data_IF_871434010354
#
_entry.id   IF_871434010354
#
_cell.length_a   1.000
_cell.length_b   1.000
_cell.length_c   1.000
_cell.angle_alpha   90.00
_cell.angle_beta   90.00
_cell.angle_gamma   90.00
#
_symmetry.space_group_name_H-M   'P 1'
#
loop_
_entity.id
_entity.type
_entity.pdbx_description
1 polymer ?
#
# COMPACT_ATOMS: atom_id res chain seq x y z
N UNK A 1 8.84 -8.76 13.82
CA UNK A 1 7.59 -8.25 14.07
C UNK A 1 7.51 -7.17 12.54
N UNK A 2 6.52 -7.81 11.81
CA UNK A 2 6.85 -7.32 10.49
C UNK A 2 5.94 -6.02 10.09
N UNK A 3 6.41 -5.24 9.77
CA UNK A 3 5.89 -4.15 9.53
C UNK A 3 5.45 -3.72 8.56
N UNK A 4 3.68 -3.63 8.21
CA UNK A 4 2.88 -3.06 7.21
C UNK A 4 2.90 -1.43 6.42
N UNK A 5 3.34 -1.42 5.42
CA UNK A 5 3.01 0.31 5.32
C UNK A 5 1.60 0.49 4.04
N UNK A 6 0.85 1.28 4.42
CA UNK A 6 -0.41 1.51 3.57
C UNK A 6 -0.37 3.10 3.19
N UNK A 7 -0.76 3.22 2.01
CA UNK A 7 -0.59 4.77 1.61
C UNK A 7 -1.92 4.94 1.22
N UNK A 8 -2.74 6.01 1.59
CA UNK A 8 -4.06 6.37 1.11
C UNK A 8 -3.99 7.91 0.16
N UNK A 9 -4.31 7.78 -0.90
CA UNK A 9 -4.03 8.23 -2.13
C UNK A 9 -5.18 8.93 -2.79
N UNK A 10 -4.96 9.99 -3.03
CA UNK A 10 -6.38 10.55 -3.92
C UNK A 10 -6.39 11.64 -3.74
N UNK A 11 -7.33 12.82 -4.76
CA UNK A 11 -7.76 14.00 -4.93
C UNK A 11 -8.02 14.93 -3.66
N UNK A 12 -7.58 16.40 -3.23
CA UNK A 12 -8.60 17.21 -1.93
C UNK A 12 -9.69 16.50 -1.90
N UNK A 13 -10.15 16.92 -1.33
CA UNK A 13 -11.82 16.85 -0.39
C UNK A 13 -12.03 15.81 -0.77
N UNK A 14 -11.46 14.44 -1.19
CA UNK A 14 -12.03 12.64 -0.78
C UNK A 14 -12.61 12.27 0.43
N UNK A 15 -12.61 13.37 1.08
CA UNK A 15 -12.67 12.55 2.50
C UNK A 15 -11.65 11.79 3.13
N UNK A 16 -10.11 11.87 2.78
CA UNK A 16 -9.30 11.63 3.46
C UNK A 16 -8.46 12.39 4.61
N UNK A 17 -8.27 11.73 5.54
CA UNK A 17 -7.88 12.46 6.94
C UNK A 17 -6.28 12.78 7.10
N UNK A 18 -5.87 13.83 7.80
CA UNK A 18 -4.45 14.03 8.27
C UNK A 18 -3.67 13.59 9.01
N UNK A 19 -3.37 12.65 8.70
CA UNK A 19 -1.77 11.93 9.34
C UNK A 19 -1.48 10.64 9.30
N UNK A 20 -0.44 10.58 9.92
CA UNK A 20 0.45 8.74 10.13
C UNK A 20 -0.22 8.73 11.02
N UNK A 21 -0.83 7.20 11.08
CA UNK A 21 -1.56 6.68 11.95
C UNK A 21 -0.74 5.11 12.13
N UNK A 22 -0.24 4.81 12.99
CA UNK A 22 0.67 3.53 13.36
C UNK A 22 -0.43 2.46 14.90
N UNK A 23 -0.36 1.25 14.21
CA UNK A 23 -1.21 0.42 14.82
C UNK A 23 -0.86 -0.58 14.76
N UNK A 24 -0.96 -1.14 16.23
CA UNK A 24 -0.70 -2.69 16.21
C UNK A 24 -2.39 -3.32 15.94
N UNK A 25 -1.86 -4.55 15.67
CA UNK A 25 -2.99 -5.26 15.01
C UNK A 25 -2.73 -6.68 15.22
N UNK A 26 -3.64 -7.62 15.11
CA UNK A 26 -3.44 -9.09 14.95
C UNK A 26 -4.47 -9.42 13.84
N UNK A 27 -3.22 -9.86 12.63
CA UNK A 27 -4.23 -10.72 11.33
C UNK A 27 -4.09 -11.88 11.20
N UNK A 28 -4.72 -12.75 11.42
CA UNK A 28 -4.66 -14.64 11.08
C UNK A 28 -3.63 -15.22 11.84
N UNK A 29 -3.76 -14.51 13.85
CA UNK A 29 -3.33 -14.77 14.85
C UNK A 29 -1.88 -14.44 14.84
N UNK A 30 -1.23 -13.40 13.66
CA UNK A 30 0.10 -12.79 13.22
C UNK A 30 -0.01 -11.33 13.85
N UNK A 31 1.45 -10.83 15.04
CA UNK A 31 1.18 -9.49 15.10
C UNK A 31 1.64 -8.52 14.26
N UNK A 32 1.31 -7.20 13.83
CA UNK A 32 1.58 -6.75 12.31
C UNK A 32 1.34 -5.10 13.32
N UNK A 33 2.78 -4.60 13.09
CA UNK A 33 2.54 -2.87 12.81
C UNK A 33 2.05 -2.52 11.93
N UNK A 34 0.78 -2.20 11.53
CA UNK A 34 0.27 -1.52 10.44
C UNK A 34 0.23 0.57 10.70
N UNK A 35 1.27 0.67 9.89
CA UNK A 35 1.52 2.34 9.42
C UNK A 35 0.85 2.85 8.19
N UNK A 36 -0.29 3.69 8.65
CA UNK A 36 -1.20 4.26 7.55
C UNK A 36 -0.61 5.70 7.16
N UNK A 37 -0.49 5.93 6.02
CA UNK A 37 -0.04 6.88 5.17
C UNK A 37 -1.04 8.31 4.83
N UNK A 38 -1.23 9.03 5.39
CA UNK A 38 -2.29 10.06 4.45
C UNK A 38 -1.88 11.15 3.64
N UNK A 39 -1.16 11.77 3.02
CA UNK A 39 -0.51 12.62 3.19
C UNK A 39 -1.60 13.64 2.52
N UNK A 40 -1.34 14.97 3.27
CA UNK A 40 -1.78 15.83 3.38
C UNK A 40 -1.19 17.22 2.74
N UNK A 41 -1.66 18.09 1.76
CA UNK A 41 -1.44 18.41 0.83
C UNK A 41 -0.76 19.55 1.27
N UNK A 42 -0.45 20.08 2.30
CA UNK A 42 0.12 21.43 2.93
C UNK A 42 1.21 21.67 3.98
N UNK A 43 1.33 20.82 5.19
CA UNK A 43 1.37 20.92 6.22
C UNK A 43 2.47 20.24 6.74
N UNK A 44 3.29 19.33 6.53
CA UNK A 44 3.83 18.68 7.06
C UNK A 44 5.45 19.09 6.47
N UNK A 45 6.30 19.31 6.63
CA UNK A 45 7.59 19.55 6.07
C UNK A 45 8.37 18.77 5.68
N UNK A 46 8.17 18.78 4.85
CA UNK A 46 9.09 17.75 3.88
C UNK A 46 7.93 17.03 2.66
N UNK A 47 8.04 17.75 1.11
CA UNK A 47 6.45 17.35 0.48
C UNK A 47 7.31 15.43 -0.29
N UNK A 48 6.97 14.92 0.66
CA UNK A 48 7.60 13.23 -0.35
C UNK A 48 6.68 13.11 -1.73
N UNK A 49 6.97 13.27 -2.69
CA UNK A 49 6.69 13.08 -4.37
C UNK A 49 6.01 11.89 -4.12
N UNK A 50 4.88 12.28 -4.86
CA UNK A 50 3.99 10.80 -4.89
C UNK A 50 4.42 9.09 -5.59
N UNK A 51 5.73 9.63 -6.00
CA UNK A 51 6.74 8.17 -6.47
C UNK A 51 7.72 7.64 -5.04
N UNK A 52 8.11 8.80 -4.19
CA UNK A 52 8.16 8.44 -2.92
C UNK A 52 7.31 7.59 -2.22
N UNK A 53 5.69 8.17 -2.32
CA UNK A 53 4.93 7.23 -1.49
C UNK A 53 4.39 6.10 -2.04
N UNK A 54 4.26 5.61 -3.49
CA UNK A 54 4.57 4.90 -4.29
C UNK A 54 5.66 3.32 -3.95
N UNK A 55 6.97 3.78 -3.67
CA UNK A 55 8.00 3.21 -3.04
C UNK A 55 7.73 2.74 -1.48
N UNK A 56 7.17 3.71 -1.37
CA UNK A 56 7.25 3.22 0.54
C UNK A 56 6.26 2.15 0.81
N UNK A 57 4.87 2.14 0.20
CA UNK A 57 4.38 1.77 0.62
C UNK A 57 4.01 -0.17 0.07
N UNK A 58 3.40 -0.66 0.69
CA UNK A 58 3.12 -2.01 0.85
C UNK A 58 1.69 -2.81 -0.17
N UNK A 59 0.53 -1.67 0.59
CA UNK A 59 -0.25 -1.38 -0.08
C UNK A 59 -1.17 0.03 -0.22
N UNK A 60 -1.93 0.21 -0.99
CA UNK A 60 -2.67 1.57 -1.42
C UNK A 60 -4.23 1.36 -1.41
N UNK A 61 -4.60 2.51 -0.85
CA UNK A 61 -5.92 3.20 -0.64
C UNK A 61 -5.99 3.76 -1.94
N UNK A 62 -6.75 3.98 -3.10
CA UNK A 62 -7.26 4.99 -4.33
C UNK A 62 -7.95 5.56 -4.10
N UNK A 63 -8.73 6.57 -3.54
CA UNK A 63 -10.01 7.24 -3.19
C UNK A 63 -10.37 8.42 -3.80
N UNK A 64 -11.91 8.31 -4.85
CA UNK A 64 -12.27 9.41 -5.76
C UNK A 64 -14.12 9.79 -4.95
N UNK A 65 -14.34 10.75 -4.83
CA UNK A 65 -15.59 11.18 -4.58
C UNK A 65 -16.67 10.74 -5.63
N UNK A 66 -17.38 10.25 -5.19
CA UNK A 66 -18.04 9.95 -6.66
C UNK A 66 -19.09 11.46 -6.91
N UNK A 67 -18.71 11.90 -6.54
CA UNK A 67 -19.69 13.72 -6.80
C UNK A 67 -18.64 14.79 -7.72
N UNK A 68 -17.65 14.21 -7.64
CA UNK A 68 -16.67 14.74 -8.69
C UNK A 68 -15.00 13.72 -9.33
N UNK A 69 -16.14 14.77 -10.63
CA UNK A 69 -15.59 13.92 -12.15
C UNK A 69 -13.88 14.23 -11.85
N UNK A 70 -13.33 15.20 -11.24
CA UNK A 70 -11.89 15.64 -11.23
C UNK A 70 -11.14 14.68 -10.52
N UNK A 71 -11.59 14.53 -9.23
CA UNK A 71 -11.01 13.43 -8.15
C UNK A 71 -10.80 11.87 -8.81
N UNK A 72 -12.12 11.77 -9.47
CA UNK A 72 -11.77 10.24 -10.35
C UNK A 72 -10.71 10.52 -11.46
N UNK A 73 -10.37 11.80 -12.23
CA UNK A 73 -9.50 11.79 -12.92
C UNK A 73 -7.98 11.61 -12.21
N UNK A 74 -8.15 12.02 -10.54
CA UNK A 74 -6.69 11.94 -10.32
C UNK A 74 -6.49 10.69 -10.39
N UNK A 75 -7.27 9.97 -9.62
CA UNK A 75 -7.34 8.36 -9.18
C UNK A 75 -6.73 7.96 -9.75
N UNK A 76 -7.80 8.26 -11.07
CA UNK A 76 -7.09 7.38 -12.80
C UNK A 76 -5.44 7.03 -13.11
N UNK A 77 -5.33 8.52 -12.52
CA UNK A 77 -3.84 8.72 -13.12
C UNK A 77 -2.77 8.32 -12.04
N UNK A 78 -3.08 8.09 -10.73
CA UNK A 78 -2.50 7.08 -9.16
C UNK A 78 -2.74 5.70 -9.91
N UNK A 79 -3.59 5.46 -9.85
CA UNK A 79 -3.34 3.89 -10.27
C UNK A 79 -2.60 3.66 -11.59
N UNK A 80 -2.56 4.26 -12.24
CA UNK A 80 -1.58 4.02 -14.03
C UNK A 80 -0.23 4.03 -13.13
N UNK A 81 0.13 4.84 -12.59
CA UNK A 81 1.71 5.64 -11.91
C UNK A 81 2.31 4.42 -11.19
N UNK A 82 1.18 4.02 -9.87
CA UNK A 82 1.36 2.81 -9.21
C UNK A 82 1.84 1.50 -10.05
N UNK A 83 0.87 1.05 -11.22
CA UNK A 83 1.25 0.15 -11.97
C UNK A 83 2.24 0.42 -12.78
N UNK A 84 2.74 1.38 -13.44
CA UNK A 84 4.07 1.58 -14.13
C UNK A 84 4.76 1.36 -13.15
N UNK A 85 5.06 1.82 -12.01
CA UNK A 85 6.51 1.78 -11.05
C UNK A 85 6.50 0.32 -10.92
N UNK A 86 5.21 -0.27 -10.28
CA UNK A 86 5.47 -1.64 -10.77
C UNK A 86 6.23 -2.62 -11.35
N UNK A 87 5.56 -2.07 -12.75
CA UNK A 87 6.13 -3.32 -13.67
C UNK A 87 8.03 -2.70 -14.13
N UNK A 88 7.94 -1.55 -13.66
CA UNK A 88 9.61 -1.66 -13.48
C UNK A 88 10.53 -1.71 -12.93
N UNK A 89 9.87 -2.76 -11.74
CA UNK A 89 10.71 -3.59 -10.65
C UNK A 89 10.33 -4.99 -11.15
N UNK A 90 12.21 -5.61 -12.00
CA UNK A 90 11.92 -6.71 -12.16
C UNK A 90 10.70 -7.76 -12.11
N UNK A 91 10.21 -8.46 -13.40
CA UNK A 91 9.22 -9.35 -13.37
C UNK A 91 8.10 -10.52 -12.40
N UNK A 92 8.87 -10.36 -11.31
CA UNK A 92 9.06 -11.36 -10.49
C UNK A 92 8.57 -10.40 -8.37
N UNK A 93 8.35 -9.14 -8.65
CA UNK A 93 8.06 -9.03 -7.17
C UNK A 93 6.42 -8.72 -7.26
N UNK A 94 5.77 -9.61 -6.00
CA UNK A 94 4.42 -9.42 -5.92
C UNK A 94 3.90 -8.21 -6.10
N UNK A 95 2.60 -8.33 -6.84
CA UNK A 95 1.67 -6.79 -7.66
C UNK A 95 1.02 -6.57 -5.81
N UNK A 96 1.66 -5.33 -6.13
CA UNK A 96 0.92 -4.71 -4.61
C UNK A 96 -0.34 -4.64 -4.93
N UNK A 97 -0.67 -4.52 -3.56
CA UNK A 97 -2.08 -4.49 -3.48
C UNK A 97 -3.14 -3.25 -3.21
N UNK A 98 -3.86 -2.97 -5.05
CA UNK A 98 -4.27 -1.74 -4.54
C UNK A 98 -5.78 -2.02 -4.88
N UNK A 99 -6.72 -0.81 -3.38
CA UNK A 99 -7.85 -0.51 -3.43
C UNK A 99 -8.74 0.64 -4.13
N UNK A 100 -9.53 0.46 -4.73
CA UNK A 100 -10.23 1.59 -5.45
C UNK A 100 -11.30 2.01 -4.74
N UNK A 101 -11.75 3.24 -4.25
CA UNK A 101 -12.57 3.50 -3.55
C UNK A 101 -13.51 4.91 -4.22
N UNK A 102 -14.73 4.57 -4.42
CA UNK A 102 -15.79 5.69 -5.04
C UNK A 102 -16.21 6.12 -3.29
N UNK A 103 -15.93 7.53 -3.02
CA UNK A 103 -16.58 7.46 -1.88
C UNK A 103 -17.95 8.36 -1.96
N UNK A 104 -18.38 8.72 -0.17
CA UNK A 104 -19.29 9.75 -0.18
C UNK A 104 -20.85 8.91 -1.53
N UNK A 105 -20.84 7.47 -1.21
CA UNK A 105 -21.87 7.18 -1.70
C UNK A 105 -23.02 7.96 -1.41
N UNK A 106 -23.13 8.22 0.19
CA UNK A 106 -24.42 8.89 0.54
C UNK A 106 -24.72 10.39 -0.70
N UNK A 107 -23.81 10.43 -1.21
CA UNK A 107 -24.45 11.46 -2.21
C UNK A 107 -24.59 11.27 -3.64
N UNK A 108 -25.26 10.39 -3.61
CA UNK A 108 -25.83 9.56 -5.20
C UNK A 108 -26.41 10.06 -5.82
N UNK A 109 -27.20 11.54 -5.83
CA UNK A 109 -28.14 12.20 -6.43
C UNK A 109 -27.71 13.06 -6.73
N UNK A 110 -26.15 13.59 -6.35
CA UNK A 110 -25.40 14.54 -7.02
C UNK A 110 -24.19 13.44 -7.76
N UNK A 111 -24.16 12.39 -8.24
CA UNK A 111 -23.32 11.79 -8.93
C UNK A 111 -22.72 12.50 -10.13
N UNK A 112 -21.63 12.03 -10.15
CA UNK A 112 -20.77 12.39 -11.53
C UNK A 112 -20.20 11.51 -12.44
N UNK A 113 -19.73 10.40 -11.62
CA UNK A 113 -19.02 9.22 -11.79
C UNK A 113 -19.53 7.89 -11.35
N UNK A 114 -20.20 7.39 -12.70
CA UNK A 114 -20.61 6.14 -12.83
C UNK A 114 -20.10 4.81 -11.98
N UNK A 115 -20.65 3.89 -11.41
CA UNK A 115 -20.03 3.22 -10.26
C UNK A 115 -19.56 1.92 -11.88
N UNK A 116 -19.80 1.87 -12.95
CA UNK A 116 -19.49 1.09 -13.63
C UNK A 116 -17.93 1.70 -14.55
N UNK A 117 -17.52 3.30 -14.26
CA UNK A 117 -16.15 3.67 -14.45
C UNK A 117 -15.65 3.07 -13.63
N UNK A 118 -16.28 3.37 -12.26
CA UNK A 118 -15.16 2.67 -11.45
C UNK A 118 -14.59 1.33 -11.45
N UNK A 119 -15.75 0.40 -11.51
CA UNK A 119 -15.55 -0.93 -11.82
C UNK A 119 -14.70 -1.35 -13.26
N UNK A 120 -14.93 -0.76 -13.98
CA UNK A 120 -13.53 -0.63 -15.11
C UNK A 120 -12.02 -0.38 -15.00
N UNK A 121 -12.06 0.85 -14.42
CA UNK A 121 -10.78 1.14 -13.95
C UNK A 121 -10.36 0.14 -12.87
N UNK A 122 -10.77 -0.12 -11.91
CA UNK A 122 -10.31 -1.22 -11.10
C UNK A 122 -10.08 -2.59 -11.50
N UNK A 123 -10.72 -3.11 -12.91
CA UNK A 123 -10.42 -4.31 -13.98
C UNK A 123 -8.95 -3.85 -14.58
N UNK A 124 -9.10 -2.31 -15.32
CA UNK A 124 -8.39 -2.72 -16.06
C UNK A 124 -6.66 -2.19 -15.13
N UNK A 125 -6.92 -1.49 -14.04
CA UNK A 125 -5.73 -1.42 -12.99
C UNK A 125 -5.33 -2.91 -11.89
N UNK A 126 -6.11 -3.56 -12.35
CA UNK A 126 -6.41 -4.79 -11.23
C UNK A 126 -6.08 -4.30 -9.99
N UNK A 127 -7.13 -3.48 -9.83
CA UNK A 127 -7.61 -3.15 -8.26
C UNK A 127 -8.84 -3.75 -7.66
N UNK A 128 -9.11 -3.59 -6.06
CA UNK A 128 -10.07 -4.02 -5.50
C UNK A 128 -11.29 -2.96 -5.45
N UNK A 129 -12.16 -3.18 -6.03
CA UNK A 129 -13.32 -1.98 -6.17
C UNK A 129 -14.20 -1.92 -5.18
N UNK A 130 -14.22 -1.03 -3.91
CA UNK A 130 -15.34 -0.78 -3.22
C UNK A 130 -16.01 0.89 -4.16
N UNK A 131 -17.25 0.86 -3.19
CA UNK A 131 -17.79 2.31 -3.06
C UNK A 131 -19.30 1.96 -1.99
N UNK A 132 -18.36 3.06 -1.32
CA UNK A 132 -19.11 3.19 0.04
C UNK A 132 -18.99 4.65 0.70
N UNK A 133 -20.07 5.02 1.95
CA UNK A 133 -19.74 6.29 2.47
C UNK A 133 -19.10 5.96 4.03
N UNK A 134 -17.77 7.14 3.91
CA UNK A 134 -16.97 6.79 5.10
C UNK A 134 -17.78 7.64 6.14
N UNK A 135 -18.62 8.18 6.16
CA UNK A 135 -19.58 9.01 6.69
C UNK A 135 -20.12 8.51 8.13
N UNK A 136 -20.98 7.78 7.00
CA UNK A 136 -22.38 6.91 7.29
C UNK A 136 -21.83 5.67 7.86
N UNK A 137 -20.98 4.75 7.14
CA UNK A 137 -20.60 3.46 7.46
C UNK A 137 -19.38 2.86 7.65
N UNK A 138 -18.74 3.23 9.08
CA UNK A 138 -17.68 2.74 9.53
C UNK A 138 -17.88 1.47 9.66
N UNK A 139 -18.60 0.57 9.53
CA UNK A 139 -18.16 -0.99 9.50
C UNK A 139 -17.82 -1.50 8.01
N UNK A 140 -18.20 -0.98 7.14
CA UNK A 140 -17.63 -1.46 5.79
C UNK A 140 -16.23 -0.68 5.39
N UNK A 141 -15.83 0.64 5.78
CA UNK A 141 -14.81 0.84 5.90
C UNK A 141 -13.86 0.02 7.00
N UNK A 142 -14.14 -0.79 7.70
CA UNK A 142 -13.32 -0.94 8.57
C UNK A 142 -13.06 -2.01 8.19
N UNK A 143 -13.94 -3.28 7.68
CA UNK A 143 -14.39 -4.19 6.34
C UNK A 143 -13.16 -4.62 5.63
N UNK A 144 -13.14 -3.13 4.72
CA UNK A 144 -12.32 -3.05 3.55
C UNK A 144 -11.13 -3.20 3.52
N UNK A 145 -10.40 -2.21 5.50
CA UNK A 145 -9.16 -2.00 5.68
C UNK A 145 -8.71 -3.73 6.38
N UNK A 146 -9.56 -4.20 6.84
CA UNK A 146 -8.77 -5.41 7.44
C UNK A 146 -8.51 -5.89 6.25
N UNK A 147 -9.36 -6.28 4.80
CA UNK A 147 -9.41 -7.16 3.64
C UNK A 147 -7.72 -6.23 3.28
N UNK A 148 -7.73 -5.15 2.79
CA UNK A 148 -6.81 -4.94 2.42
C UNK A 148 -5.06 -5.39 3.18
N UNK A 149 -5.28 -4.87 4.88
CA UNK A 149 -4.57 -5.48 5.38
C UNK A 149 -3.96 -7.13 5.10
N UNK A 150 -4.92 -7.87 5.35
CA UNK A 150 -4.58 -9.35 5.03
C UNK A 150 -3.80 -9.43 3.81
N UNK A 151 -4.50 -9.12 2.44
CA UNK A 151 -3.94 -9.11 1.60
C UNK A 151 -2.52 -8.39 1.06
N UNK A 152 -2.16 -7.56 1.81
CA UNK A 152 -0.56 -6.96 1.73
C UNK A 152 0.50 -7.78 2.68
N UNK A 153 -0.56 -8.30 3.73
CA UNK A 153 0.66 -9.06 4.64
C UNK A 153 0.81 -10.46 3.96
N UNK A 154 0.00 -10.85 3.53
CA UNK A 154 0.69 -12.07 2.41
C UNK A 154 1.15 -12.16 1.32
N UNK A 155 0.98 -10.40 0.33
CA UNK A 155 1.82 -10.17 -0.47
C UNK A 155 3.45 -9.73 0.07
N UNK A 156 3.52 -8.85 1.04
CA UNK A 156 4.66 -8.85 2.04
C UNK A 156 5.86 -10.37 2.51
N UNK A 157 5.26 -11.27 2.39
CA UNK A 157 5.32 -12.45 3.01
C UNK A 157 6.66 -12.98 1.95
N UNK A 158 5.49 -12.99 0.30
CA UNK A 158 6.76 -13.12 -0.66
C UNK A 158 7.98 -12.48 -0.91
N UNK A 159 8.01 -11.10 -0.66
CA UNK A 159 8.61 -10.09 -0.71
C UNK A 159 10.33 -10.99 0.26
N UNK A 160 9.43 -10.76 1.46
CA UNK A 160 10.60 -11.26 2.57
C UNK A 160 11.15 -12.62 2.62
N UNK A 161 10.78 -13.91 2.23
CA UNK A 161 10.79 -15.09 1.33
C UNK A 161 12.32 -15.01 0.85
N UNK A 162 11.97 -13.98 -0.20
CA UNK A 162 12.92 -13.71 -1.11
C UNK A 162 14.53 -13.13 -1.05
N UNK A 163 13.85 -12.21 0.07
CA UNK A 163 15.34 -10.92 0.42
C UNK A 163 16.29 -12.06 1.37
N UNK A 164 15.91 -12.82 1.84
CA UNK A 164 16.91 -13.72 2.40
C UNK A 164 17.84 -14.14 1.15
N UNK A 165 18.82 -13.53 1.53
CA UNK A 165 20.26 -13.65 0.63
C UNK A 165 20.46 -14.74 1.25
N UNK A 166 20.60 -16.15 0.71
CA UNK A 166 22.18 -17.45 0.99
C UNK A 166 23.31 -17.32 1.69
N UNK A 167 23.37 -16.39 2.56
CA UNK A 167 24.50 -15.72 3.10
C UNK A 167 24.81 -15.92 4.37
N UNK A 168 24.52 -17.56 4.52
CA UNK A 168 25.08 -17.89 6.01
C UNK A 168 26.08 -18.94 5.46
N UNK A 169 26.30 -18.95 4.45
CA UNK A 169 27.90 -19.53 3.88
C UNK A 169 29.08 -19.08 3.57
N UNK A 170 28.76 -17.64 3.36
CA UNK A 170 29.91 -16.96 3.20
C UNK A 170 30.68 -16.20 4.56
N UNK A 171 29.61 -16.21 5.68
CA UNK A 171 29.97 -16.04 7.03
C UNK A 171 30.90 -16.55 7.69
N UNK A 172 30.57 -18.14 7.80
CA UNK A 172 31.51 -19.19 8.28
C UNK A 172 32.67 -19.29 7.22
N UNK A 173 32.84 -19.09 6.08
CA UNK A 173 34.22 -19.11 5.42
C UNK A 173 35.06 -17.90 5.58
N UNK A 174 34.98 -16.93 6.28
CA UNK A 174 35.40 -15.67 6.69
C UNK A 174 35.96 -15.96 8.20
N UNK A 175 35.15 -16.44 9.33
CA UNK A 175 35.41 -16.51 9.97
C UNK A 175 36.31 -17.92 10.22
N UNK A 176 36.13 -19.16 9.46
CA UNK A 176 36.84 -20.01 8.99
C UNK A 176 38.87 -19.57 9.09
N UNK A 177 38.58 -18.32 8.09
CA UNK A 177 39.70 -17.61 7.54
C UNK A 177 40.18 -16.87 8.18
N UNK A 178 39.99 -16.24 9.20
CA UNK A 178 40.49 -15.17 10.50
C UNK A 178 41.05 -16.70 11.78
N UNK A 179 40.37 -16.97 11.84
CA UNK A 179 40.40 -18.23 13.24
C UNK A 179 41.37 -19.23 12.93
N UNK A 180 41.52 -19.86 11.61
CA UNK A 180 41.92 -21.02 11.11
C UNK A 180 43.98 -20.60 11.12
N UNK A 181 44.60 -19.02 11.04
CA UNK A 181 45.49 -18.54 11.31
C UNK A 181 46.74 -18.59 11.80
N UNK A 182 45.98 -18.91 13.48
CA UNK A 182 46.87 -18.51 14.51
C UNK A 182 47.41 -19.80 15.05
N UNK A 183 47.41 -20.42 14.44
CA UNK A 183 48.33 -22.37 14.73
C UNK A 183 49.05 -22.87 13.98
N UNK A 184 50.66 -22.39 14.37
CA UNK A 184 51.64 -22.96 13.40
C UNK A 184 52.66 -21.86 13.53
N UNK A 185 53.06 -21.56 14.93
CA UNK A 185 54.50 -21.08 15.68
C UNK A 185 54.58 -21.92 16.71
N UNK A 186 55.25 -22.91 16.79
CA UNK A 186 56.50 -23.35 17.64
C UNK A 186 57.16 -24.58 16.87
#
# INVERSE_FOLDING_TARGET
>A
MNDLKVAVLGGEGVGKSECIYRKRMSVDGRQLNLELYDPCSQTCGGKSTLNEQIHWADGFVVVYDISDRSSFITATAIVHLIRELNLGASKRESESVVFLVGNKQDLCHIREVRKEEGQRLATDGHCQFYELSAAECYQEVALMFTKLVRNASLSGKAKERRRRPSGSKSMAKLINNVFGKRRKSV
#
